data_IF_157744244419
#
_entry.id   IF_157744244419
#
_cell.length_a   1.000
_cell.length_b   1.000
_cell.length_c   1.000
_cell.angle_alpha   90.00
_cell.angle_beta   90.00
_cell.angle_gamma   90.00
#
_symmetry.space_group_name_H-M   'P 1'
#
loop_
_entity.id
_entity.type
_entity.pdbx_description
1 polymer ?
#
# COMPACT_ATOMS: atom_id res chain seq x y z
N UNK A 1 -17.52 -29.36 6.18
CA UNK A 1 -17.01 -28.29 5.65
C UNK A 1 -15.99 -27.51 6.69
N UNK A 2 -14.84 -27.42 6.46
CA UNK A 2 -14.25 -26.37 7.09
C UNK A 2 -14.44 -25.13 6.62
N UNK A 3 -15.67 -24.06 7.33
CA UNK A 3 -15.63 -22.27 7.18
C UNK A 3 -13.92 -22.35 7.27
N UNK A 4 -13.60 -21.46 5.77
CA UNK A 4 -12.14 -21.14 5.67
C UNK A 4 -12.82 -19.28 6.33
N UNK A 5 -12.23 -19.23 7.36
CA UNK A 5 -12.67 -17.68 7.83
C UNK A 5 -11.17 -16.81 7.39
N UNK A 6 -11.25 -15.59 6.64
CA UNK A 6 -9.86 -14.65 6.31
C UNK A 6 -9.61 -14.37 7.85
N UNK A 7 -8.33 -14.68 8.05
CA UNK A 7 -7.44 -14.26 9.40
C UNK A 7 -7.48 -12.94 9.06
N UNK A 8 -8.16 -12.10 9.98
CA UNK A 8 -8.57 -10.90 9.86
C UNK A 8 -7.43 -9.44 9.65
N UNK A 9 -6.07 -10.17 9.52
CA UNK A 9 -5.14 -9.52 9.36
C UNK A 9 -4.30 -10.32 8.29
N UNK A 10 -4.52 -11.35 7.64
CA UNK A 10 -3.91 -11.63 6.28
C UNK A 10 -2.08 -11.63 6.62
N UNK A 11 -1.68 -11.31 5.18
CA UNK A 11 -0.17 -11.30 5.24
C UNK A 11 0.21 -9.46 5.64
N UNK A 12 -0.83 -8.87 6.11
CA UNK A 12 -0.39 -7.34 6.44
C UNK A 12 0.46 -7.01 7.37
N UNK A 13 0.31 -7.84 8.48
CA UNK A 13 1.49 -7.52 9.47
C UNK A 13 3.20 -7.90 8.90
N UNK A 14 3.20 -8.65 8.30
CA UNK A 14 4.15 -9.11 7.78
C UNK A 14 5.05 -8.34 6.78
N UNK A 15 3.90 -7.76 5.84
CA UNK A 15 4.57 -6.88 4.73
C UNK A 15 4.80 -5.33 5.00
N UNK A 16 3.94 -4.90 6.29
CA UNK A 16 4.64 -3.58 6.99
C UNK A 16 5.58 -3.92 7.74
N UNK A 17 5.84 -4.63 8.62
CA UNK A 17 7.19 -4.61 9.38
C UNK A 17 7.92 -5.29 8.16
N UNK A 18 8.44 -5.63 7.50
CA UNK A 18 9.23 -5.50 6.20
C UNK A 18 9.46 -4.16 6.07
N UNK A 19 8.59 -3.82 4.57
CA UNK A 19 8.77 -2.05 4.61
C UNK A 19 9.28 -1.17 5.52
N UNK A 20 9.32 -1.40 6.75
CA UNK A 20 9.04 -0.49 7.98
C UNK A 20 10.52 -0.76 8.13
N UNK A 21 11.09 -2.31 8.40
CA UNK A 21 12.35 -1.99 8.76
C UNK A 21 13.63 -1.64 7.23
N UNK A 22 12.83 -2.05 6.58
CA UNK A 22 13.56 -1.66 4.76
C UNK A 22 13.88 -0.38 4.89
N UNK A 23 12.81 0.54 5.03
CA UNK A 23 12.68 1.87 4.70
C UNK A 23 13.61 2.39 6.28
N UNK A 24 13.67 1.73 7.32
CA UNK A 24 14.76 2.44 8.49
C UNK A 24 16.32 2.01 7.77
N UNK A 25 16.82 0.78 7.54
CA UNK A 25 17.37 0.14 7.31
C UNK A 25 18.34 1.05 5.98
N UNK A 26 17.46 1.55 4.96
CA UNK A 26 17.66 1.97 3.90
C UNK A 26 17.97 3.68 4.62
N UNK A 27 17.54 4.45 5.85
CA UNK A 27 17.92 5.47 6.19
C UNK A 27 19.02 6.04 6.91
N UNK A 28 19.49 4.66 7.93
CA UNK A 28 20.33 4.14 8.40
C UNK A 28 21.62 4.43 7.32
N UNK A 29 21.37 3.52 6.30
CA UNK A 29 23.02 3.29 5.71
C UNK A 29 23.27 4.34 5.15
N UNK A 30 22.16 5.26 4.40
CA UNK A 30 22.15 6.84 3.95
C UNK A 30 22.90 7.36 4.85
N UNK A 31 22.50 7.47 6.28
CA UNK A 31 23.15 8.81 7.21
C UNK A 31 24.79 8.17 7.60
N UNK A 32 24.75 6.96 7.73
CA UNK A 32 25.86 6.39 8.54
C UNK A 32 27.21 6.16 7.42
N UNK A 33 27.01 5.59 6.26
CA UNK A 33 27.89 5.81 5.36
C UNK A 33 28.04 6.70 3.89
N UNK A 34 29.38 6.95 3.11
CA UNK A 34 29.39 7.60 2.37
C UNK A 34 28.42 7.24 0.90
N UNK A 35 27.58 6.88 1.01
CA UNK A 35 26.59 6.55 -0.20
C UNK A 35 26.36 7.62 -1.32
N UNK A 36 27.12 7.97 -2.16
CA UNK A 36 27.11 8.68 -3.26
C UNK A 36 25.61 9.29 -3.35
N UNK A 37 25.57 10.59 -2.78
CA UNK A 37 23.90 11.48 -3.01
C UNK A 37 23.69 11.99 -4.30
N UNK A 38 22.70 11.51 -4.90
CA UNK A 38 22.36 11.89 -6.38
C UNK A 38 21.00 12.57 -6.03
N UNK A 39 21.41 14.12 -5.76
CA UNK A 39 19.82 14.97 -5.70
C UNK A 39 19.36 14.91 -6.86
N UNK A 40 17.99 14.53 -6.61
CA UNK A 40 16.82 14.62 -7.68
C UNK A 40 16.08 16.10 -8.27
N UNK A 41 15.79 16.74 -7.03
CA UNK A 41 15.05 17.99 -6.79
C UNK A 41 15.72 18.66 -5.76
N UNK A 42 15.23 20.50 -5.91
CA UNK A 42 15.45 21.24 -5.16
C UNK A 42 15.34 20.64 -3.66
N UNK A 43 15.89 20.70 -2.86
CA UNK A 43 15.01 20.46 -1.03
C UNK A 43 13.82 20.85 -0.63
N UNK A 44 13.29 21.74 -1.42
CA UNK A 44 12.28 22.22 -0.80
C UNK A 44 11.15 21.34 -1.59
N UNK A 45 11.38 21.19 -2.93
CA UNK A 45 10.13 20.50 -3.50
C UNK A 45 10.70 18.75 -3.15
N UNK A 46 11.72 18.58 -2.49
CA UNK A 46 11.67 17.00 -1.91
C UNK A 46 11.30 16.75 -1.03
N UNK A 47 10.73 17.78 -0.04
CA UNK A 47 10.24 17.73 1.55
C UNK A 47 8.66 17.87 0.53
N UNK A 48 8.14 18.85 0.03
CA UNK A 48 7.28 19.32 -0.22
C UNK A 48 6.21 17.85 -0.73
N UNK A 49 7.06 16.75 -1.93
CA UNK A 49 6.45 15.84 -2.55
C UNK A 49 6.38 15.29 -1.51
N UNK A 50 7.25 14.81 -0.22
CA UNK A 50 7.24 13.43 0.90
C UNK A 50 6.34 13.66 1.60
N UNK A 51 6.27 15.16 1.62
CA UNK A 51 5.09 15.42 3.02
C UNK A 51 3.34 15.08 1.72
N UNK A 52 3.13 15.78 1.30
CA UNK A 52 2.19 15.63 0.33
C UNK A 52 1.72 13.88 0.57
N UNK A 53 2.65 12.78 0.12
CA UNK A 53 2.95 10.86 0.04
C UNK A 53 2.33 10.68 1.67
N UNK A 54 3.17 11.43 2.19
CA UNK A 54 2.80 11.12 4.19
C UNK A 54 1.05 11.45 4.09
N UNK A 55 0.78 12.58 3.86
CA UNK A 55 -0.42 12.99 4.42
C UNK A 55 -1.50 11.92 3.50
N UNK A 56 -1.19 11.82 2.38
CA UNK A 56 -1.84 10.78 1.65
C UNK A 56 -2.17 9.46 1.94
N UNK A 57 -0.89 9.04 2.25
CA UNK A 57 -0.93 7.87 3.01
C UNK A 57 -1.95 8.05 4.31
N UNK A 58 -1.39 8.56 5.53
CA UNK A 58 -2.19 9.06 6.78
C UNK A 58 -4.03 8.64 6.04
N UNK A 59 -4.04 9.87 5.66
CA UNK A 59 -5.36 9.54 5.55
C UNK A 59 -6.07 8.76 4.44
N UNK A 60 -5.70 7.86 4.05
CA UNK A 60 -5.88 6.49 2.95
C UNK A 60 -5.77 5.53 4.30
N UNK A 61 -5.01 5.46 5.73
CA UNK A 61 -4.49 4.76 6.54
C UNK A 61 -6.35 4.67 7.53
N UNK A 62 -6.34 6.21 7.70
CA UNK A 62 -7.65 7.07 8.80
C UNK A 62 -9.20 6.19 7.65
N UNK A 63 -9.15 6.30 6.47
CA UNK A 63 -10.23 5.99 5.67
C UNK A 63 -10.32 4.52 5.80
N UNK A 64 -9.39 4.21 5.81
CA UNK A 64 -9.59 2.43 5.46
C UNK A 64 -9.94 1.49 7.19
N UNK A 65 -9.40 2.31 8.17
CA UNK A 65 -10.05 1.83 9.34
C UNK A 65 -10.76 2.10 10.13
N UNK A 66 -11.13 3.35 9.86
CA UNK A 66 -12.05 4.29 10.66
C UNK A 66 -13.40 4.13 9.61
N UNK A 67 -13.30 4.53 8.91
CA UNK A 67 -14.74 4.40 7.68
C UNK A 67 -15.18 3.33 7.27
N UNK A 68 -14.65 2.42 7.02
CA UNK A 68 -14.64 1.03 6.10
C UNK A 68 -15.55 -0.12 6.83
N UNK A 69 -15.66 0.16 8.43
CA UNK A 69 -16.03 -1.09 9.06
C UNK A 69 -15.55 -2.70 8.80
N UNK A 70 -14.21 -2.62 8.19
CA UNK A 70 -13.90 -3.72 8.09
C UNK A 70 -13.43 -4.82 8.37
N UNK A 71 -13.61 -4.70 9.73
CA UNK A 71 -13.68 -6.21 10.54
C UNK A 71 -15.22 -6.52 10.48
N UNK A 72 -16.49 -5.83 10.55
CA UNK A 72 -17.18 -6.40 10.37
C UNK A 72 -17.89 -6.94 9.00
N UNK A 73 -17.64 -6.25 8.12
CA UNK A 73 -17.58 -6.66 6.45
C UNK A 73 -16.91 -8.20 6.60
N UNK A 74 -15.49 -7.97 7.19
CA UNK A 74 -14.88 -9.57 7.21
C UNK A 74 -15.88 -10.71 7.75
N UNK A 75 -16.07 -10.46 8.81
CA UNK A 75 -16.46 -11.58 9.66
C UNK A 75 -17.99 -11.70 9.02
N UNK A 76 -18.89 -10.89 8.15
CA UNK A 76 -19.89 -11.60 7.39
C UNK A 76 -19.90 -11.89 6.02
N UNK A 77 -18.65 -12.30 5.58
CA UNK A 77 -18.07 -12.75 4.52
C UNK A 77 -19.13 -12.19 2.98
N UNK A 78 -18.61 -10.58 3.26
CA UNK A 78 -19.09 -9.76 2.32
C UNK A 78 -18.13 -9.16 1.90
N UNK A 79 -17.81 -9.17 0.33
CA UNK A 79 -16.86 -8.22 -0.45
C UNK A 79 -17.02 -6.64 -0.25
N UNK A 80 -16.07 -6.25 0.39
CA UNK A 80 -15.78 -4.77 0.40
C UNK A 80 -15.51 -3.95 -0.95
N UNK A 81 -16.14 -3.17 -1.43
CA UNK A 81 -15.92 -2.81 -2.59
C UNK A 81 -16.35 -1.24 -3.33
N UNK A 82 -16.67 -0.78 -1.75
CA UNK A 82 -17.40 1.02 -1.78
C UNK A 82 -16.13 1.55 -0.57
N UNK A 83 -15.96 3.01 -0.66
CA UNK A 83 -15.47 3.77 0.38
C UNK A 83 -14.53 3.82 -0.16
N UNK A 84 -12.95 3.65 0.17
CA UNK A 84 -11.69 3.57 0.28
C UNK A 84 -11.05 2.37 -1.07
N UNK A 85 -12.06 1.63 -0.72
CA UNK A 85 -11.90 0.23 -1.38
C UNK A 85 -12.37 0.17 -2.89
N UNK A 86 -13.17 1.72 -3.45
CA UNK A 86 -13.52 1.83 -4.50
C UNK A 86 -12.26 2.39 -5.24
N UNK A 87 -11.40 3.00 -4.98
CA UNK A 87 -9.73 3.63 -5.60
C UNK A 87 -8.66 2.50 -5.60
N UNK A 88 -8.71 1.88 -4.33
CA UNK A 88 -7.90 0.64 -4.24
C UNK A 88 -8.07 -0.62 -3.66
N UNK A 89 -7.76 -1.27 -4.01
CA UNK A 89 -7.94 -2.98 -3.63
C UNK A 89 -7.25 -3.18 -2.35
N UNK A 90 -6.08 -2.65 -1.57
CA UNK A 90 -5.68 -2.63 -0.41
C UNK A 90 -5.00 -1.77 0.12
N UNK A 91 -5.82 -0.74 1.11
CA UNK A 91 -5.58 0.41 1.59
C UNK A 91 -4.83 0.66 2.54
N UNK A 92 -4.81 -0.18 3.55
CA UNK A 92 -4.07 -0.54 4.26
C UNK A 92 -2.38 -0.59 3.98
N UNK A 93 -2.20 -1.33 3.04
CA UNK A 93 -0.62 -1.80 2.62
C UNK A 93 -0.49 -0.60 1.95
N UNK A 94 -1.83 -0.13 0.90
CA UNK A 94 -0.97 1.13 0.39
C UNK A 94 -0.94 1.95 0.63
N UNK A 95 -1.18 2.76 2.20
CA UNK A 95 -0.92 3.67 2.66
C UNK A 95 0.61 3.55 3.42
N UNK A 96 0.58 2.18 3.75
CA UNK A 96 2.16 2.27 4.57
C UNK A 96 3.22 2.06 3.23
N UNK A 97 2.72 1.72 2.36
CA UNK A 97 3.57 2.11 0.70
C UNK A 97 3.81 3.56 0.71
N UNK A 98 2.94 4.24 0.73
CA UNK A 98 2.91 6.33 0.72
C UNK A 98 3.98 6.83 1.82
N UNK A 99 3.38 6.20 3.10
CA UNK A 99 4.47 6.53 4.01
C UNK A 99 5.57 6.19 4.23
N UNK A 100 6.08 5.39 3.53
CA UNK A 100 7.51 4.93 3.44
C UNK A 100 8.43 5.33 2.59
N UNK A 101 7.38 5.65 0.97
CA UNK A 101 8.35 6.34 0.17
C UNK A 101 8.06 7.78 0.34
N UNK A 102 7.49 8.68 0.99
CA UNK A 102 7.16 9.58 1.60
C UNK A 102 8.09 10.40 2.37
N UNK A 103 8.49 9.00 3.13
CA UNK A 103 9.83 9.93 3.77
C UNK A 103 10.87 9.32 3.49
N UNK A 104 11.01 8.46 2.52
CA UNK A 104 12.71 8.44 1.76
C UNK A 104 12.75 9.14 0.80
N UNK A 105 11.77 10.05 0.03
CA UNK A 105 11.37 11.05 -0.98
C UNK A 105 12.08 12.32 -0.50
N UNK A 106 11.97 12.38 1.20
CA UNK A 106 12.36 13.79 2.04
C UNK A 106 13.83 14.16 2.03
N UNK A 107 14.23 12.28 1.74
CA UNK A 107 15.86 12.53 1.98
C UNK A 107 16.83 12.76 0.75
N UNK A 108 15.84 13.21 -0.13
CA UNK A 108 16.36 13.99 -1.29
C UNK A 108 17.45 13.25 -2.63
N UNK A 109 17.42 11.56 -2.26
CA UNK A 109 18.64 10.86 -2.93
C UNK A 109 18.20 9.99 -3.53
N UNK A 110 17.92 10.06 -5.34
CA UNK A 110 18.18 9.31 -6.01
C UNK A 110 17.69 7.63 -5.75
N UNK A 111 18.89 7.55 -4.95
CA UNK A 111 19.72 5.85 -4.76
C UNK A 111 18.70 5.35 -3.74
N UNK A 112 17.52 6.10 -2.66
CA UNK A 112 16.49 5.64 -1.80
C UNK A 112 15.55 4.87 -3.00
N UNK A 113 15.10 5.94 -4.06
CA UNK A 113 13.83 5.42 -5.18
C UNK A 113 13.48 3.83 -5.73
N UNK A 114 14.38 3.49 -5.42
CA UNK A 114 14.68 2.07 -5.38
C UNK A 114 13.90 1.15 -4.86
N UNK A 115 13.71 1.73 -3.18
CA UNK A 115 13.16 1.04 -2.22
C UNK A 115 11.54 1.36 -2.69
N UNK A 116 10.84 2.42 -3.29
CA UNK A 116 9.25 2.36 -3.57
C UNK A 116 9.30 1.16 -4.03
N UNK A 117 9.69 0.80 -5.29
CA UNK A 117 9.75 0.24 -6.52
C UNK A 117 9.90 -1.40 -5.71
N UNK A 118 10.94 -1.80 -5.02
CA UNK A 118 11.23 -2.94 -3.91
C UNK A 118 9.86 -3.04 -3.72
N UNK A 119 9.05 -1.72 -2.58
CA UNK A 119 8.11 -2.39 -1.58
C UNK A 119 6.49 -2.55 -2.72
N UNK A 120 6.60 -1.74 -4.33
CA UNK A 120 5.43 -2.13 -4.31
C UNK A 120 5.16 -3.42 -5.59
N UNK A 121 6.19 -4.19 -5.94
CA UNK A 121 7.01 -5.08 -6.20
C UNK A 121 6.69 -6.16 -5.24
N UNK A 122 6.87 -6.18 -4.13
CA UNK A 122 6.54 -7.14 -3.31
C UNK A 122 5.24 -7.11 -2.70
N UNK A 123 4.78 -5.80 -2.59
CA UNK A 123 3.33 -5.97 -1.86
C UNK A 123 2.62 -7.19 -3.34
N UNK A 124 2.56 -6.83 -4.94
CA UNK A 124 2.60 -7.07 -5.72
C UNK A 124 2.41 -8.19 -5.60
N UNK A 125 3.59 -9.18 -5.92
CA UNK A 125 3.65 -10.24 -5.59
C UNK A 125 3.18 -11.30 -4.14
N UNK A 126 3.15 -10.70 -3.13
CA UNK A 126 2.56 -11.20 -1.48
C UNK A 126 1.48 -11.31 -1.96
N UNK A 127 0.47 -9.95 -2.71
CA UNK A 127 -0.96 -10.04 -2.91
C UNK A 127 -1.19 -11.44 -4.07
N UNK A 128 -0.63 -11.61 -5.03
CA UNK A 128 -1.21 -12.30 -5.85
C UNK A 128 -1.02 -13.83 -5.41
N UNK A 129 -0.05 -14.32 -4.66
CA UNK A 129 0.30 -15.56 -4.23
C UNK A 129 -0.54 -15.78 -2.88
N UNK A 130 -1.03 -14.85 -2.32
CA UNK A 130 -1.72 -14.97 -1.04
C UNK A 130 -2.83 -14.89 -1.25
N UNK A 131 -3.52 -13.50 -0.69
CA UNK A 131 -4.84 -12.52 -0.48
C UNK A 131 -5.94 -13.12 -1.61
N UNK A 132 -4.75 -12.23 -2.72
CA UNK A 132 -6.00 -12.60 -3.91
C UNK A 132 -6.42 -13.77 -4.63
N UNK A 133 -5.69 -14.85 -4.23
CA UNK A 133 -5.67 -16.06 -4.61
C UNK A 133 -6.95 -16.85 -4.28
N UNK A 134 -6.66 -16.25 -2.36
CA UNK A 134 -8.09 -16.91 -1.65
C UNK A 134 -9.51 -16.17 -1.87
N UNK A 135 -9.10 -14.60 -1.67
CA UNK A 135 -10.35 -14.58 -2.45
C UNK A 135 -10.73 -13.83 -3.48
N UNK A 136 -10.41 -14.53 -4.52
CA UNK A 136 -10.82 -14.94 -5.86
C UNK A 136 -11.57 -16.39 -5.65
N UNK A 137 -11.45 -17.09 -4.89
CA UNK A 137 -11.48 -18.31 -4.37
C UNK A 137 -13.27 -18.46 -4.02
N UNK A 138 -13.22 -17.41 -3.14
CA UNK A 138 -14.30 -17.10 -2.00
C UNK A 138 -15.05 -16.46 -2.29
N UNK A 139 -15.08 -15.51 -3.79
CA UNK A 139 -15.61 -13.94 -3.91
C UNK A 139 -15.85 -14.47 -5.56
N UNK A 140 -15.24 -15.25 -6.71
CA UNK A 140 -15.64 -15.78 -7.71
C UNK A 140 -15.52 -14.89 -8.90
N UNK A 141 -16.35 -14.22 -9.74
CA UNK A 141 -16.54 -13.82 -10.80
C UNK A 141 -16.73 -12.08 -10.45
N UNK A 142 -17.49 -12.25 -8.87
CA UNK A 142 -17.50 -10.89 -8.21
C UNK A 142 -16.17 -10.35 -7.79
N UNK A 143 -15.18 -11.09 -7.51
CA UNK A 143 -13.89 -10.36 -7.19
C UNK A 143 -12.97 -9.87 -8.08
N UNK A 144 -12.99 -10.53 -9.49
CA UNK A 144 -12.51 -10.83 -10.69
C UNK A 144 -13.04 -9.38 -11.13
N UNK A 145 -14.45 -8.93 -11.00
CA UNK A 145 -14.94 -7.85 -11.96
C UNK A 145 -14.27 -6.92 -11.09
N UNK A 146 -14.00 -6.79 -10.01
CA UNK A 146 -13.68 -5.51 -8.73
C UNK A 146 -12.34 -5.32 -9.43
N UNK A 147 -11.23 -6.50 -9.77
CA UNK A 147 -9.92 -6.17 -9.71
C UNK A 147 -10.14 -5.08 -11.19
N UNK A 148 -10.62 -5.88 -12.39
CA UNK A 148 -10.41 -4.97 -13.75
C UNK A 148 -10.93 -3.26 -13.35
N UNK A 149 -11.83 -3.01 -12.07
CA UNK A 149 -12.07 -1.90 -12.01
C UNK A 149 -11.54 -0.81 -10.62
N UNK A 150 -10.49 -1.51 -9.93
CA UNK A 150 -9.71 -1.31 -8.79
C UNK A 150 -8.34 -1.83 -9.04
N UNK A 151 -7.63 -0.69 -9.11
CA UNK A 151 -6.14 -1.20 -9.05
C UNK A 151 -5.49 -1.27 -7.74
N UNK A 152 -4.71 -2.62 -7.40
CA UNK A 152 -4.19 -3.42 -6.25
C UNK A 152 -3.57 -2.01 -5.50
N UNK A 153 -2.81 -1.57 -5.82
CA UNK A 153 -1.63 -1.26 -4.73
C UNK A 153 -1.69 0.85 -4.70
N UNK A 154 -1.92 1.39 -6.15
CA UNK A 154 -2.25 2.57 -6.31
C UNK A 154 -3.51 3.19 -6.29
N UNK A 155 -3.73 4.30 -5.48
CA UNK A 155 -5.09 4.65 -5.44
C UNK A 155 -5.28 5.17 -6.89
N UNK A 156 -6.21 5.13 -7.92
CA UNK A 156 -7.01 5.44 -9.09
C UNK A 156 -8.31 6.16 -8.99
N UNK A 157 -8.39 7.64 -9.16
CA UNK A 157 -9.75 7.74 -9.29
C UNK A 157 -10.55 7.24 -10.77
N UNK A 158 -11.43 6.80 -10.34
CA UNK A 158 -12.24 6.50 -12.16
C UNK A 158 -12.20 7.59 -12.42
N UNK A 159 -11.72 7.73 -13.76
CA UNK A 159 -12.41 8.43 -14.89
C UNK A 159 -13.40 7.92 -15.20
N UNK A 160 -15.01 8.21 -14.91
CA UNK A 160 -15.53 7.36 -15.84
C UNK A 160 -15.59 7.95 -17.52
N UNK A 161 -15.05 7.17 -18.12
CA UNK A 161 -15.57 7.25 -19.33
C UNK A 161 -16.78 7.30 -19.92
N UNK A 162 -16.87 8.72 -19.91
CA UNK A 162 -18.75 8.80 -20.67
C UNK A 162 -18.94 7.99 -21.54
#
# INVERSE_FOLDING_TARGET
MSEKYLSVFGVGPFYVATIITTTVAAILLHLFTPIASIVLFSNIVAIVLGVLLIIEGIVLWVSAVVFSHLTAKIKSNKLVTKGVFAYVRNPIYSAFMLLCTGILICFNNLILLVFPVFFYLFLTVLMIYTEEKWLKDLYKQEYVDYCKRVNRCIPMFKINKM
#
